data_IF_387801911834
#
_entry.id   IF_387801911834
#
_cell.length_a   1.000
_cell.length_b   1.000
_cell.length_c   1.000
_cell.angle_alpha   90.00
_cell.angle_beta   90.00
_cell.angle_gamma   90.00
#
_symmetry.space_group_name_H-M   'P 1'
#
loop_
_entity.id
_entity.type
_entity.pdbx_description
1 polymer ?
#
# COMPACT_ATOMS: atom_id res chain seq x y z
N UNK A 1 8.29 -3.60 -24.37
CA UNK A 1 8.48 -5.04 -23.45
C UNK A 1 7.19 -5.38 -23.11
N UNK A 2 7.01 -6.57 -22.41
CA UNK A 2 5.76 -6.85 -21.50
C UNK A 2 6.35 -6.74 -20.34
N UNK A 3 5.48 -5.91 -18.99
CA UNK A 3 6.01 -5.77 -18.17
C UNK A 3 5.85 -7.66 -17.83
N UNK A 4 7.40 -8.07 -16.70
CA UNK A 4 7.11 -9.09 -16.02
C UNK A 4 5.81 -9.18 -14.83
N UNK A 5 5.54 -10.35 -14.47
CA UNK A 5 4.33 -10.67 -13.07
C UNK A 5 5.32 -9.98 -12.18
N UNK A 6 6.18 -10.37 -11.89
CA UNK A 6 6.76 -9.71 -10.81
C UNK A 6 6.70 -8.01 -10.03
N UNK A 7 6.96 -7.39 -11.97
CA UNK A 7 6.63 -5.62 -11.97
C UNK A 7 5.07 -5.53 -11.96
N UNK A 8 4.45 -6.48 -12.06
CA UNK A 8 3.14 -6.22 -11.99
C UNK A 8 2.24 -6.58 -10.63
N UNK A 9 2.84 -7.24 -9.98
CA UNK A 9 2.43 -7.76 -8.59
C UNK A 9 2.98 -6.83 -7.73
N UNK A 10 3.87 -6.11 -7.75
CA UNK A 10 4.67 -4.74 -7.01
C UNK A 10 4.18 -3.80 -7.45
N UNK A 11 3.74 -3.63 -8.35
CA UNK A 11 3.08 -2.11 -8.95
C UNK A 11 2.04 -1.38 -7.71
N UNK A 12 2.28 -0.20 -7.76
CA UNK A 12 1.63 0.90 -6.40
C UNK A 12 0.40 0.66 -6.95
N UNK A 13 -0.58 0.62 -5.95
CA UNK A 13 -1.95 0.55 -6.10
C UNK A 13 -2.19 2.73 -6.34
N UNK A 14 -3.13 2.98 -6.59
CA UNK A 14 -3.89 4.28 -6.98
C UNK A 14 -4.29 4.74 -5.31
N UNK A 15 -3.75 6.23 -5.27
CA UNK A 15 -3.52 6.59 -4.14
C UNK A 15 -5.50 6.51 -3.55
N UNK A 16 -6.44 6.55 -4.43
CA UNK A 16 -7.78 6.19 -3.72
C UNK A 16 -8.46 4.91 -3.22
N UNK A 17 -7.57 3.83 -3.51
CA UNK A 17 -6.98 2.82 -3.06
C UNK A 17 -6.77 2.29 -1.86
N UNK A 18 -6.22 3.32 -1.24
CA UNK A 18 -5.20 3.55 -0.09
C UNK A 18 -6.02 3.98 1.11
N UNK A 19 -5.84 2.92 2.49
CA UNK A 19 -6.46 3.72 3.25
C UNK A 19 -5.79 3.93 4.48
N UNK A 20 -6.34 4.83 5.63
CA UNK A 20 -5.71 5.29 6.58
C UNK A 20 -6.63 4.74 8.02
N UNK A 21 -5.58 4.69 8.95
CA UNK A 21 -6.54 4.49 10.63
C UNK A 21 -5.26 4.62 11.54
N UNK A 22 -6.28 5.27 12.44
CA UNK A 22 -5.09 5.52 13.89
C UNK A 22 -4.50 4.04 14.17
N UNK A 23 -3.20 4.60 14.13
CA UNK A 23 -2.21 3.15 14.72
C UNK A 23 -2.04 3.28 16.40
N UNK A 24 -1.74 4.52 16.82
CA UNK A 24 -1.75 4.81 18.37
C UNK A 24 -1.64 6.39 18.23
N UNK A 25 -1.75 7.14 19.73
CA UNK A 25 -2.10 8.12 19.78
C UNK A 25 -0.91 8.76 20.84
N UNK A 26 -0.65 9.90 20.80
CA UNK A 26 0.34 10.53 22.15
C UNK A 26 0.09 12.37 22.29
N UNK A 27 0.34 12.47 23.23
CA UNK A 27 0.68 14.24 23.44
C UNK A 27 1.94 14.38 22.80
N UNK A 28 1.65 15.93 21.87
CA UNK A 28 2.73 16.91 22.22
C UNK A 28 2.73 18.08 21.81
N UNK A 29 3.21 18.70 23.05
CA UNK A 29 3.35 20.20 23.37
C UNK A 29 1.51 20.34 23.83
N UNK A 30 1.08 19.98 24.48
CA UNK A 30 -0.20 19.86 24.93
C UNK A 30 -1.24 19.56 24.18
N UNK A 31 -1.30 19.18 23.03
CA UNK A 31 -2.00 18.53 21.76
C UNK A 31 -1.97 17.06 21.50
N UNK A 32 -3.16 16.39 21.28
CA UNK A 32 -3.44 14.96 21.06
C UNK A 32 -2.82 14.86 19.55
N UNK A 33 -2.13 13.91 19.18
CA UNK A 33 -1.61 13.50 17.96
C UNK A 33 -1.93 12.03 17.41
N UNK A 34 -2.24 11.83 16.57
CA UNK A 34 -2.31 10.54 15.97
C UNK A 34 -0.78 10.03 15.04
N UNK A 35 -0.50 8.97 15.11
CA UNK A 35 0.31 8.58 14.18
C UNK A 35 -0.71 7.75 12.70
N UNK A 36 -0.72 7.79 11.90
CA UNK A 36 -1.48 7.45 11.11
C UNK A 36 -1.04 5.60 10.16
N UNK A 37 -1.84 4.72 9.90
CA UNK A 37 -1.12 3.94 9.65
C UNK A 37 -1.80 3.95 7.60
N UNK A 38 -1.19 3.56 6.67
CA UNK A 38 -1.66 3.23 5.60
C UNK A 38 -1.64 1.90 5.63
N UNK A 39 -3.08 1.76 4.52
CA UNK A 39 -3.35 -0.02 4.33
C UNK A 39 -3.01 -0.07 3.35
N UNK A 40 -3.76 -1.51 2.39
CA UNK A 40 -5.21 -0.97 1.66
C UNK A 40 -6.01 -2.66 2.21
N UNK A 41 -6.95 -2.79 1.94
CA UNK A 41 -8.40 -3.70 2.04
C UNK A 41 -7.43 -5.25 1.48
N UNK A 42 -8.72 -5.91 1.37
CA UNK A 42 -8.32 -7.30 1.17
C UNK A 42 -8.84 -7.79 -0.12
N UNK A 43 -9.82 -6.98 -0.47
CA UNK A 43 -10.66 -7.39 -1.37
C UNK A 43 -9.35 -6.44 -2.94
N UNK A 44 -8.75 -5.29 -2.53
CA UNK A 44 -8.09 -4.60 -3.26
C UNK A 44 -6.83 -5.25 -3.59
N UNK A 45 -6.50 -6.39 -2.70
CA UNK A 45 -5.33 -7.63 -3.09
C UNK A 45 -6.01 -8.28 -3.91
N UNK A 46 -7.12 -8.54 -4.18
CA UNK A 46 -8.27 -9.88 -4.52
C UNK A 46 -8.26 -9.62 -5.73
N UNK A 47 -8.26 -7.84 -6.00
CA UNK A 47 -8.76 -7.47 -7.62
C UNK A 47 -7.58 -7.56 -8.32
N UNK A 48 -6.11 -7.15 -7.80
CA UNK A 48 -5.09 -7.38 -8.20
C UNK A 48 -4.39 -8.20 -8.75
N UNK A 49 -4.76 -9.82 -7.66
CA UNK A 49 -4.58 -11.07 -7.77
C UNK A 49 -5.62 -11.57 -9.18
N UNK A 50 -6.68 -11.42 -9.05
CA UNK A 50 -7.83 -11.50 -10.42
C UNK A 50 -7.29 -11.15 -11.71
N UNK A 51 -6.64 -9.34 -11.34
CA UNK A 51 -6.20 -8.82 -12.80
C UNK A 51 -5.37 -9.71 -13.23
N UNK A 52 -4.18 -10.15 -12.96
CA UNK A 52 -2.71 -10.72 -13.72
C UNK A 52 -2.68 -12.23 -13.57
N UNK A 53 -3.64 -13.12 -12.75
CA UNK A 53 -3.94 -14.68 -12.42
C UNK A 53 -4.95 -15.24 -13.08
N UNK A 54 -5.87 -14.28 -13.17
CA UNK A 54 -7.54 -14.94 -13.08
C UNK A 54 -8.23 -15.37 -11.75
N UNK A 55 -9.37 -15.54 -11.79
CA UNK A 55 -9.47 -16.09 -10.27
C UNK A 55 -9.23 -17.62 -10.48
N UNK A 56 -8.71 -18.12 -10.95
CA UNK A 56 -8.62 -19.55 -10.97
C UNK A 56 -6.32 -19.66 -10.93
N UNK A 57 -5.67 -18.81 -11.23
CA UNK A 57 -4.38 -18.59 -11.03
C UNK A 57 -4.00 -18.24 -9.50
N UNK A 58 -4.73 -18.01 -8.70
CA UNK A 58 -4.39 -18.03 -7.27
C UNK A 58 -4.98 -18.61 -6.18
N UNK A 59 -4.58 -19.07 -4.98
CA UNK A 59 -5.25 -19.47 -4.10
C UNK A 59 -5.05 -19.25 -2.69
N UNK A 60 -5.98 -19.14 -1.37
CA UNK A 60 -5.50 -18.47 -0.36
C UNK A 60 -6.23 -19.72 0.55
N UNK A 61 -5.02 -20.32 1.84
CA UNK A 61 -5.57 -21.09 2.73
C UNK A 61 -5.08 -20.48 4.28
N UNK A 62 -5.99 -21.04 5.07
CA UNK A 62 -5.23 -20.43 6.55
C UNK A 62 -5.75 -21.90 7.65
N UNK A 63 -4.52 -21.81 8.45
CA UNK A 63 -4.17 -22.33 9.48
C UNK A 63 -4.22 -21.41 10.87
N UNK A 64 -4.63 -22.52 12.15
CA UNK A 64 -4.43 -21.44 13.36
C UNK A 64 -3.28 -21.98 14.00
N UNK A 65 -2.70 -21.81 14.40
CA UNK A 65 -1.77 -22.04 15.64
C UNK A 65 -2.09 -21.37 17.20
N UNK A 66 -1.77 -22.41 18.25
CA UNK A 66 -2.07 -21.82 19.24
C UNK A 66 -0.91 -22.22 20.34
N UNK A 67 -0.96 -20.66 20.99
CA UNK A 67 0.35 -20.37 22.00
C UNK A 67 0.11 -20.50 22.88
N UNK A 68 0.54 -20.31 24.54
CA UNK A 68 0.58 -20.24 25.47
C UNK A 68 1.41 -19.65 26.14
N UNK A 69 1.35 -18.55 26.73
CA UNK A 69 2.38 -17.72 27.51
C UNK A 69 1.87 -16.89 28.68
N UNK A 70 2.68 -17.95 29.49
CA UNK A 70 2.37 -17.09 31.47
C UNK A 70 1.09 -17.12 31.60
N UNK A 71 0.24 -18.30 30.91
CA UNK A 71 -0.97 -18.82 30.70
C UNK A 71 -2.18 -17.90 29.80
N UNK A 72 -1.58 -17.11 29.45
CA UNK A 72 -2.58 -16.55 28.47
C UNK A 72 -2.29 -17.18 27.21
N UNK A 73 -3.49 -17.59 26.58
CA UNK A 73 -3.60 -17.96 25.07
C UNK A 73 -4.11 -16.52 24.11
N UNK A 74 -2.81 -17.21 23.10
CA UNK A 74 -2.79 -16.20 22.17
C UNK A 74 -2.98 -17.24 20.97
N UNK A 75 -4.10 -16.91 19.55
CA UNK A 75 -4.40 -17.86 18.37
C UNK A 75 -3.32 -16.62 17.06
N UNK A 76 -2.59 -17.39 16.56
CA UNK A 76 -2.11 -16.61 15.82
C UNK A 76 -2.61 -17.65 14.14
N UNK A 77 -3.21 -16.58 13.07
CA UNK A 77 -3.94 -17.10 11.88
C UNK A 77 -2.48 -17.65 10.88
N UNK A 78 -2.05 -17.86 10.77
CA UNK A 78 -0.91 -18.15 9.14
C UNK A 78 -2.13 -18.38 7.90
N UNK A 79 -1.56 -17.12 7.56
CA UNK A 79 -2.52 -17.01 5.95
C UNK A 79 -1.03 -17.79 4.91
N UNK A 80 -1.67 -18.31 3.98
CA UNK A 80 -0.89 -19.37 2.91
C UNK A 80 -1.60 -18.91 1.31
N UNK A 81 -0.82 -17.77 0.56
CA UNK A 81 -0.51 -17.20 -0.07
C UNK A 81 0.15 -17.94 -1.63
N UNK A 82 -1.00 -18.97 -2.27
CA UNK A 82 -0.36 -19.69 -3.74
C UNK A 82 -0.33 -18.87 -5.00
N UNK A 83 -0.07 -19.09 -5.79
CA UNK A 83 0.12 -18.48 -7.29
C UNK A 83 0.76 -19.52 -8.60
N UNK A 84 -0.21 -20.00 -8.90
CA UNK A 84 0.31 -20.73 -10.25
C UNK A 84 1.09 -19.82 -11.07
N UNK A 85 2.07 -20.20 -11.15
CA UNK A 85 3.41 -19.77 -12.33
C UNK A 85 3.89 -20.74 -12.71
N UNK A 86 4.00 -20.91 -14.51
CA UNK A 86 4.51 -21.84 -15.24
C UNK A 86 3.83 -23.36 -14.87
N UNK A 87 2.77 -23.12 -14.74
CA UNK A 87 1.89 -24.68 -14.24
C UNK A 87 2.25 -25.03 -12.60
N UNK A 88 3.41 -24.54 -12.26
CA UNK A 88 3.49 -24.67 -11.02
C UNK A 88 2.85 -23.96 -9.63
N UNK A 89 2.65 -24.40 -9.08
CA UNK A 89 1.93 -23.77 -7.61
C UNK A 89 3.00 -22.75 -6.64
N UNK A 90 3.24 -22.01 -6.36
CA UNK A 90 4.13 -21.30 -5.42
C UNK A 90 3.52 -21.01 -4.13
N UNK A 91 3.94 -20.93 -3.22
CA UNK A 91 3.43 -20.88 -2.05
C UNK A 91 4.30 -19.85 -1.14
N UNK A 92 3.78 -18.74 -0.75
CA UNK A 92 4.28 -17.92 0.78
C UNK A 92 2.94 -17.85 1.75
N UNK A 93 3.82 -17.54 2.84
CA UNK A 93 2.92 -17.82 4.05
C UNK A 93 3.12 -16.49 5.02
N UNK A 94 2.60 -15.65 5.81
CA UNK A 94 2.75 -15.38 6.68
C UNK A 94 1.86 -15.06 7.84
N UNK A 95 1.75 -14.43 9.44
CA UNK A 95 0.63 -14.89 10.48
C UNK A 95 0.64 -13.52 10.74
N UNK A 96 -0.78 -13.52 10.93
CA UNK A 96 -1.07 -12.22 12.35
C UNK A 96 -1.21 -12.79 13.26
N UNK A 97 -0.94 -11.94 14.71
CA UNK A 97 -1.71 -12.40 15.79
C UNK A 97 -3.10 -12.23 15.85
N UNK A 98 -3.91 -12.75 16.37
CA UNK A 98 -5.18 -12.55 17.05
C UNK A 98 -5.49 -12.71 18.37
N UNK A 99 -5.77 -11.16 18.92
CA UNK A 99 -6.22 -11.16 20.95
C UNK A 99 -7.82 -11.76 20.89
N UNK A 100 -8.59 -11.08 19.91
CA UNK A 100 -9.78 -12.01 20.70
C UNK A 100 -10.85 -12.10 19.48
N UNK A 101 -11.90 -13.10 19.88
CA UNK A 101 -12.54 -13.82 19.27
C UNK A 101 -13.82 -13.51 18.22
N UNK A 102 -14.08 -12.04 18.34
CA UNK A 102 -14.13 -11.46 17.08
C UNK A 102 -13.59 -10.73 16.03
N UNK A 103 -12.24 -11.04 16.37
CA UNK A 103 -11.14 -10.56 15.30
C UNK A 103 -11.00 -11.95 14.94
N UNK A 104 -11.48 -13.11 14.45
CA UNK A 104 -11.49 -14.17 13.15
C UNK A 104 -11.53 -13.60 11.99
N UNK A 105 -12.56 -12.45 11.80
CA UNK A 105 -12.55 -12.27 10.48
C UNK A 105 -11.09 -11.29 9.86
N UNK A 106 -10.61 -10.14 10.58
CA UNK A 106 -10.04 -9.47 10.94
C UNK A 106 -8.70 -10.18 10.79
N UNK A 107 -8.45 -11.48 11.65
CA UNK A 107 -7.42 -11.89 11.77
C UNK A 107 -6.98 -12.84 10.31
N UNK A 108 -8.04 -13.19 9.40
CA UNK A 108 -8.04 -14.16 7.81
C UNK A 108 -7.37 -12.78 7.03
N UNK A 109 -7.89 -11.64 7.07
CA UNK A 109 -7.95 -10.63 6.41
C UNK A 109 -6.48 -10.00 6.14
N UNK A 110 -6.31 -10.01 7.77
CA UNK A 110 -4.87 -9.34 8.19
C UNK A 110 -3.54 -10.43 7.61
N UNK A 111 -3.46 -12.00 7.74
CA UNK A 111 -2.81 -13.00 7.56
C UNK A 111 -2.98 -13.06 5.16
N UNK A 112 -4.07 -13.00 4.73
CA UNK A 112 -4.42 -12.77 4.02
C UNK A 112 -3.08 -11.78 3.19
N UNK A 113 -3.45 -10.33 3.78
CA UNK A 113 -2.67 -9.13 3.30
C UNK A 113 -1.38 -9.59 3.36
N UNK A 114 -0.62 -10.06 4.96
CA UNK A 114 0.30 -10.48 5.00
C UNK A 114 1.40 -10.92 3.96
N UNK A 115 0.02 -12.41 3.56
CA UNK A 115 1.06 -13.02 3.22
C UNK A 115 1.06 -12.52 1.54
N UNK A 116 0.36 -11.70 1.08
CA UNK A 116 0.10 -10.85 -0.14
C UNK A 116 1.46 -10.04 -0.51
N UNK A 117 2.00 -9.57 0.61
CA UNK A 117 3.35 -8.67 1.10
C UNK A 117 4.82 -9.65 0.49
N UNK A 118 4.52 -11.12 0.77
CA UNK A 118 5.80 -11.46 0.13
C UNK A 118 5.40 -11.72 -0.86
N UNK A 119 4.74 -11.86 -1.63
CA UNK A 119 4.50 -11.57 -3.00
C UNK A 119 4.71 -10.18 -3.50
N UNK A 120 5.35 -9.16 -2.79
CA UNK A 120 5.54 -7.97 -2.99
C UNK A 120 4.36 -6.83 -3.43
N UNK A 121 3.16 -7.52 -3.34
CA UNK A 121 1.62 -6.75 -3.47
C UNK A 121 1.86 -5.48 -1.99
N UNK A 122 1.54 -4.40 -2.18
CA UNK A 122 1.24 -3.59 -1.48
C UNK A 122 2.64 -3.38 -0.44
N UNK A 123 4.29 -3.62 -1.21
CA UNK A 123 4.98 -4.13 0.27
C UNK A 123 5.72 -2.85 0.25
N UNK A 124 5.24 -1.66 -0.73
CA UNK A 124 6.06 -0.44 -0.48
C UNK A 124 5.09 0.27 0.31
N UNK A 125 4.26 0.16 1.01
CA UNK A 125 3.52 0.70 2.14
C UNK A 125 4.19 0.68 3.39
N UNK A 126 5.17 -0.23 4.14
CA UNK A 126 5.53 -0.33 4.73
C UNK A 126 6.47 0.94 4.97
N UNK A 127 7.27 1.84 3.30
CA UNK A 127 8.27 2.67 3.63
C UNK A 127 7.02 3.79 4.18
N UNK A 128 6.41 3.90 4.20
CA UNK A 128 5.46 5.13 5.24
C UNK A 128 6.33 5.50 6.61
N UNK A 129 7.04 4.48 7.07
CA UNK A 129 7.97 4.92 8.31
C UNK A 129 8.66 5.53 7.74
N UNK A 130 9.11 6.27 6.60
CA UNK A 130 9.95 7.35 6.05
C UNK A 130 9.54 8.87 5.86
N UNK A 131 8.03 8.65 6.34
CA UNK A 131 7.40 9.94 6.28
C UNK A 131 7.01 10.16 7.69
N UNK A 132 6.48 11.29 7.87
CA UNK A 132 6.07 12.06 9.20
C UNK A 132 4.45 11.51 9.09
N UNK A 133 3.73 10.64 9.29
CA UNK A 133 2.53 10.29 9.02
C UNK A 133 1.85 10.60 10.71
N UNK A 134 2.16 11.44 11.64
CA UNK A 134 1.39 11.80 12.84
C UNK A 134 1.06 13.59 12.56
N UNK A 135 -0.42 13.40 12.63
CA UNK A 135 -1.38 14.15 11.92
C UNK A 135 -1.99 14.58 13.64
N UNK A 136 -2.85 16.07 13.73
CA UNK A 136 -3.76 16.27 14.89
C UNK A 136 -4.85 15.12 15.32
N UNK A 137 -4.93 15.14 16.26
CA UNK A 137 -5.79 13.69 16.69
C UNK A 137 -7.57 14.34 16.92
N UNK A 138 -8.00 13.64 15.66
CA UNK A 138 -9.61 14.56 16.34
C UNK A 138 -10.58 13.67 17.25
N UNK A 139 -10.54 12.02 16.24
CA UNK A 139 -11.45 10.69 16.69
C UNK A 139 -11.06 9.53 15.64
N UNK A 140 -11.34 8.37 16.56
CA UNK A 140 -10.55 7.48 15.02
C UNK A 140 -11.79 6.90 14.40
N UNK A 141 -12.70 8.01 14.19
CA UNK A 141 -13.32 7.74 12.77
C UNK A 141 -13.16 8.79 11.82
N UNK A 142 -12.72 10.42 12.21
CA UNK A 142 -12.70 11.58 11.20
C UNK A 142 -11.29 11.91 10.77
N UNK A 143 -9.94 11.33 11.76
CA UNK A 143 -9.19 11.72 11.81
C UNK A 143 -8.18 11.79 10.39
N UNK A 144 -8.52 10.66 9.44
CA UNK A 144 -8.85 11.18 8.21
C UNK A 144 -9.29 11.55 7.63
N UNK A 145 -10.24 11.95 7.15
CA UNK A 145 -10.83 12.95 6.93
C UNK A 145 -10.86 14.57 7.30
N UNK A 146 -10.35 14.81 8.42
CA UNK A 146 -9.49 16.05 9.14
C UNK A 146 -8.17 16.25 8.56
N UNK A 147 -7.74 15.31 8.18
CA UNK A 147 -6.25 15.07 7.36
C UNK A 147 -5.87 15.25 6.30
N UNK A 148 -7.02 14.99 5.50
CA UNK A 148 -6.73 13.90 4.06
C UNK A 148 -5.97 14.77 3.34
N UNK A 149 -5.84 16.24 3.18
CA UNK A 149 -4.89 16.67 2.61
C UNK A 149 -3.56 16.55 2.59
N UNK A 150 -2.90 16.27 3.86
CA UNK A 150 -1.56 16.06 4.06
C UNK A 150 -1.33 14.16 3.85
N UNK A 151 -2.64 13.45 4.76
CA UNK A 151 -2.04 12.30 4.59
C UNK A 151 -2.53 11.46 2.91
N UNK A 152 -2.74 12.26 2.02
CA UNK A 152 -3.12 12.07 0.83
C UNK A 152 -1.67 12.39 -0.05
N UNK A 153 -1.10 13.41 0.63
CA UNK A 153 0.16 14.02 -0.16
C UNK A 153 1.31 12.62 0.17
N UNK A 154 1.14 12.58 1.56
CA UNK A 154 1.80 10.89 2.30
C UNK A 154 1.78 10.37 1.33
N UNK A 155 0.13 9.91 0.60
CA UNK A 155 0.14 8.42 -0.33
C UNK A 155 0.45 8.87 -1.53
N UNK A 156 0.85 9.79 -1.99
CA UNK A 156 1.35 10.76 -3.51
C UNK A 156 3.09 9.90 -3.29
N UNK A 157 3.90 11.10 -2.41
CA UNK A 157 4.83 10.11 -1.75
C UNK A 157 5.49 8.99 -2.07
N UNK A 158 4.37 8.09 -1.32
CA UNK A 158 5.01 6.70 -0.97
C UNK A 158 4.74 5.81 -2.11
N UNK A 159 4.03 6.38 -3.41
CA UNK A 159 3.83 5.55 -4.66
C UNK A 159 4.92 5.99 -5.46
N UNK A 160 5.23 7.54 -5.65
CA UNK A 160 6.05 8.06 -6.09
C UNK A 160 7.76 7.50 -5.61
N UNK A 161 7.89 6.72 -4.56
CA UNK A 161 9.14 6.67 -4.15
C UNK A 161 8.97 4.97 -4.76
N UNK A 162 8.13 4.54 -4.49
CA UNK A 162 7.74 2.90 -5.28
C UNK A 162 8.18 2.88 -6.58
N UNK A 163 7.70 3.64 -7.23
CA UNK A 163 7.69 4.19 -8.85
C UNK A 163 9.60 4.41 -9.35
N UNK A 164 9.90 5.85 -8.20
CA UNK A 164 11.84 5.50 -8.38
C UNK A 164 12.36 4.01 -8.29
N UNK A 165 12.44 3.54 -7.38
CA UNK A 165 12.71 2.04 -7.43
C UNK A 165 12.65 1.31 -8.25
N UNK A 166 11.65 0.83 -9.40
CA UNK A 166 10.69 0.47 -10.30
C UNK A 166 12.13 1.14 -11.72
N UNK A 167 12.26 2.42 -11.67
CA UNK A 167 13.11 3.10 -12.55
C UNK A 167 12.58 3.78 -13.56
N UNK A 168 12.96 4.69 -14.26
CA UNK A 168 12.21 5.43 -15.08
C UNK A 168 11.34 5.05 -15.86
N UNK A 169 11.20 4.38 -16.39
CA UNK A 169 10.28 3.44 -17.27
C UNK A 169 8.66 3.31 -16.50
N UNK A 170 8.76 3.29 -15.27
CA UNK A 170 7.45 3.29 -14.32
C UNK A 170 7.36 4.51 -14.15
N UNK A 171 8.21 5.29 -13.52
CA UNK A 171 8.16 6.65 -13.30
C UNK A 171 7.23 7.58 -14.76
N UNK A 172 7.97 7.45 -15.49
CA UNK A 172 7.53 8.10 -16.92
C UNK A 172 6.06 7.48 -17.13
N UNK A 173 5.67 6.53 -17.55
CA UNK A 173 4.33 5.90 -17.53
C UNK A 173 3.30 6.04 -16.77
N UNK A 174 3.76 6.37 -15.32
CA UNK A 174 2.92 6.85 -14.71
C UNK A 174 3.01 8.44 -15.14
N UNK A 175 3.54 9.27 -15.09
CA UNK A 175 3.71 10.90 -14.98
C UNK A 175 2.10 10.65 -16.48
N UNK A 176 2.71 10.29 -17.87
CA UNK A 176 2.16 10.26 -18.79
C UNK A 176 0.76 9.45 -18.90
N UNK A 177 0.19 8.98 -17.46
CA UNK A 177 -1.05 8.53 -17.06
C UNK A 177 -2.28 9.67 -17.04
N UNK A 178 -1.40 10.88 -16.22
CA UNK A 178 -2.13 12.13 -15.54
C UNK A 178 -3.31 12.84 -16.84
N UNK A 179 -3.91 13.04 -16.33
CA UNK A 179 -5.07 13.22 -17.15
C UNK A 179 -5.34 14.87 -17.54
N UNK A 180 -4.93 15.55 -16.63
CA UNK A 180 -5.13 17.41 -15.99
C UNK A 180 -3.72 17.62 -15.78
N UNK A 181 -3.28 19.08 -16.13
CA UNK A 181 -2.41 19.97 -15.96
C UNK A 181 -1.95 20.03 -14.53
N UNK A 182 -3.32 20.44 -13.49
CA UNK A 182 -2.93 20.37 -12.52
C UNK A 182 -2.52 18.79 -11.96
N UNK A 183 -2.53 18.04 -12.01
CA UNK A 183 -2.64 16.62 -11.77
C UNK A 183 -0.79 16.65 -12.20
N UNK A 184 -0.61 17.10 -13.19
CA UNK A 184 0.98 16.97 -13.75
C UNK A 184 1.43 17.49 -13.25
N UNK A 185 1.41 18.95 -12.66
CA UNK A 185 1.92 20.46 -11.86
C UNK A 185 1.95 19.33 -10.21
N UNK A 186 0.85 19.40 -10.08
CA UNK A 186 1.16 18.97 -8.57
C UNK A 186 2.31 17.71 -7.91
N UNK A 187 2.19 16.60 -9.18
CA UNK A 187 2.72 15.54 -9.23
C UNK A 187 4.58 15.76 -9.52
N UNK A 188 4.35 16.64 -10.14
CA UNK A 188 6.26 17.36 -10.54
C UNK A 188 6.77 17.98 -9.60
N UNK A 189 5.81 18.52 -8.85
CA UNK A 189 6.17 19.67 -7.38
C UNK A 189 6.47 18.29 -6.25
N UNK A 190 5.91 17.48 -6.48
CA UNK A 190 6.09 16.25 -5.03
C UNK A 190 7.84 15.53 -5.77
N UNK A 191 8.07 15.40 -6.90
CA UNK A 191 9.08 14.68 -7.69
C UNK A 191 10.30 15.33 -7.98
N UNK A 192 10.13 16.78 -7.77
CA UNK A 192 11.04 18.14 -7.55
C UNK A 192 11.59 17.79 -5.83
N UNK A 193 10.64 17.54 -5.06
CA UNK A 193 10.91 17.59 -3.75
C UNK A 193 11.64 16.22 -3.38
N UNK A 194 11.52 15.33 -4.16
CA UNK A 194 11.41 13.87 -3.72
C UNK A 194 13.18 13.76 -4.54
N UNK A 195 13.26 13.88 -5.43
CA UNK A 195 14.17 13.61 -6.84
C UNK A 195 15.05 14.62 -7.22
N UNK A 196 14.62 15.92 -6.84
CA UNK A 196 15.30 16.86 -7.64
C UNK A 196 14.96 17.11 -9.05
N UNK A 197 15.21 17.48 -9.92
CA UNK A 197 14.86 17.48 -11.78
C UNK A 197 14.82 16.05 -12.73
N UNK A 198 15.17 15.24 -12.04
CA UNK A 198 14.83 13.34 -12.49
C UNK A 198 14.10 13.46 -13.26
N UNK A 199 12.84 13.93 -13.00
CA UNK A 199 11.56 13.54 -13.65
C UNK A 199 11.06 14.74 -14.60
N UNK A 200 11.22 15.62 -14.79
CA UNK A 200 10.89 17.20 -15.12
C UNK A 200 10.88 17.45 -16.52
N UNK A 201 11.54 16.51 -17.12
CA UNK A 201 11.44 16.50 -19.09
C UNK A 201 10.00 15.82 -19.59
N UNK A 202 9.90 14.86 -19.06
CA UNK A 202 8.52 14.14 -19.20
C UNK A 202 7.26 14.74 -18.61
N UNK A 203 7.24 15.47 -17.18
CA UNK A 203 6.10 16.32 -16.84
C UNK A 203 5.93 17.57 -18.24
N UNK A 204 7.19 18.30 -17.99
CA UNK A 204 7.17 19.02 -19.25
C UNK A 204 6.55 18.86 -20.44
N UNK A 205 7.04 17.71 -21.35
CA UNK A 205 6.14 17.63 -22.38
C UNK A 205 4.65 17.00 -22.28
N UNK A 206 4.79 16.62 -21.35
CA UNK A 206 3.20 16.15 -21.16
C UNK A 206 2.11 17.51 -20.93
N UNK A 207 2.57 18.53 -20.25
CA UNK A 207 2.27 20.01 -19.88
C UNK A 207 1.87 20.30 -21.20
N UNK A 208 3.32 20.78 -21.84
CA UNK A 208 3.00 21.04 -23.41
C UNK A 208 1.93 20.89 -24.12
N UNK A 209 1.72 19.76 -24.48
CA UNK A 209 0.85 18.78 -25.01
C UNK A 209 -0.64 19.23 -24.61
N UNK A 210 -1.17 18.70 -23.61
CA UNK A 210 -1.98 19.25 -22.53
C UNK A 210 -2.67 20.85 -23.30
N UNK A 211 -1.26 21.48 -22.93
CA UNK A 211 -1.82 23.25 -23.20
C UNK A 211 -1.76 23.54 -24.56
N UNK A 212 -1.67 22.88 -25.58
CA UNK A 212 -1.58 23.00 -27.28
C UNK A 212 -2.94 22.69 -27.79
#
# INVERSE_FOLDING_TARGET
MAESVYELLRKPFPVNDLKWRVGNTYERQGSKMANMLVYIDARTVQDRLDEIFTPAGWQFETRSIESYNRGNRTVTIIGRLGIRINDEWIWKEDGAENSDIEAAKGGISDAFKRAAVQWGIGRYLYDASDFNTSVPFTSNFTCYSDNKKALDTIAFKLTLKALDKYGHNAMNSYILSLKTPEQVKFISNLNREMFGNKYDTIAKELLDKMEA
#
